data_IF_386350756110
#
_entry.id   IF_386350756110
#
_cell.length_a   1.000
_cell.length_b   1.000
_cell.length_c   1.000
_cell.angle_alpha   90.00
_cell.angle_beta   90.00
_cell.angle_gamma   90.00
#
_symmetry.space_group_name_H-M   'P 1'
#
loop_
_entity.id
_entity.type
_entity.pdbx_description
1 polymer ?
#
# COMPACT_ATOMS: atom_id res chain seq x y z
N UNK A 1 -44.40 -15.66 -6.93
CA UNK A 1 -44.47 -17.68 -6.69
C UNK A 1 -43.62 -18.24 -7.41
N UNK A 2 -42.90 -18.97 -6.40
CA UNK A 2 -42.05 -19.97 -6.85
C UNK A 2 -42.17 -21.19 -7.98
N UNK A 3 -41.59 -21.38 -9.13
CA UNK A 3 -41.81 -23.05 -9.32
C UNK A 3 -40.19 -23.26 -9.94
N UNK A 4 -39.43 -23.89 -9.35
CA UNK A 4 -38.80 -25.39 -9.63
C UNK A 4 -39.01 -26.35 -10.68
N UNK A 5 -38.47 -25.92 -11.72
CA UNK A 5 -38.27 -27.85 -12.36
C UNK A 5 -36.95 -28.22 -13.09
N UNK A 6 -36.42 -29.30 -12.20
CA UNK A 6 -35.41 -30.12 -12.43
C UNK A 6 -34.77 -30.82 -13.64
N UNK A 7 -33.74 -30.45 -14.55
CA UNK A 7 -33.40 -30.99 -15.47
C UNK A 7 -32.22 -31.90 -15.20
N UNK A 8 -32.89 -33.20 -15.42
CA UNK A 8 -32.21 -34.87 -15.72
C UNK A 8 -30.89 -34.77 -16.46
N UNK A 9 -29.89 -34.91 -15.10
CA UNK A 9 -28.83 -35.36 -16.32
C UNK A 9 -28.76 -36.36 -17.56
N UNK A 10 -28.50 -36.11 -18.27
CA UNK A 10 -27.45 -37.23 -19.51
C UNK A 10 -26.14 -37.08 -19.85
N UNK A 11 -25.81 -37.40 -19.25
CA UNK A 11 -24.47 -38.05 -19.49
C UNK A 11 -24.14 -38.54 -21.22
N UNK A 12 -23.34 -37.98 -21.75
CA UNK A 12 -22.96 -38.54 -22.90
C UNK A 12 -21.69 -38.40 -23.27
N UNK A 13 -20.42 -38.95 -22.75
CA UNK A 13 -19.04 -39.36 -22.83
C UNK A 13 -18.56 -39.48 -24.17
N UNK A 14 -17.69 -38.55 -24.57
CA UNK A 14 -16.74 -38.74 -26.02
C UNK A 14 -15.62 -37.93 -25.49
N UNK A 15 -14.72 -38.43 -25.14
CA UNK A 15 -13.23 -38.55 -25.14
C UNK A 15 -11.98 -37.21 -25.47
N UNK A 16 -11.92 -36.42 -24.81
CA UNK A 16 -10.27 -36.03 -25.20
C UNK A 16 -9.68 -34.64 -25.85
N UNK A 17 -10.41 -33.63 -25.29
CA UNK A 17 -8.94 -32.70 -25.61
C UNK A 17 -7.91 -32.67 -24.16
N UNK A 18 -6.64 -32.80 -24.49
CA UNK A 18 -5.58 -32.40 -23.53
C UNK A 18 -5.73 -31.02 -23.55
N UNK A 19 -6.68 -30.06 -22.69
CA UNK A 19 -6.47 -28.98 -22.28
C UNK A 19 -5.54 -29.46 -21.38
N UNK A 20 -4.21 -28.84 -20.93
CA UNK A 20 -3.44 -28.86 -19.83
C UNK A 20 -3.82 -28.32 -19.02
N UNK A 21 -4.48 -28.40 -17.87
CA UNK A 21 -4.89 -27.31 -16.91
C UNK A 21 -3.54 -27.02 -16.72
N UNK A 22 -2.90 -25.57 -16.84
CA UNK A 22 -1.84 -24.96 -16.47
C UNK A 22 -2.41 -25.21 -15.27
N UNK A 23 -1.15 -26.19 -14.19
CA UNK A 23 -1.20 -26.61 -12.77
C UNK A 23 -1.58 -25.20 -12.30
N UNK A 24 -2.49 -25.01 -11.78
CA UNK A 24 -2.52 -23.52 -11.19
C UNK A 24 -2.07 -23.40 -9.51
N UNK A 25 -1.07 -22.87 -9.11
CA UNK A 25 -0.05 -23.14 -8.42
C UNK A 25 -1.43 -22.59 -7.17
N UNK A 26 -2.58 -23.74 -6.23
CA UNK A 26 -2.86 -23.48 -5.09
C UNK A 26 -1.78 -23.55 -3.85
N UNK A 27 -1.99 -21.51 -3.38
CA UNK A 27 -1.15 -21.87 -1.94
C UNK A 27 -2.46 -22.33 -1.36
N UNK A 28 -2.34 -23.05 0.02
CA UNK A 28 -2.54 -23.12 1.02
C UNK A 28 -3.33 -21.87 1.66
N UNK A 29 -5.11 -22.40 2.15
CA UNK A 29 -5.36 -21.16 2.48
C UNK A 29 -4.77 -20.26 3.60
N UNK A 30 -4.32 -21.21 4.96
CA UNK A 30 -2.93 -20.52 5.88
C UNK A 30 -1.91 -19.70 4.86
N UNK A 31 -1.41 -20.05 3.98
CA UNK A 31 -0.11 -19.18 3.10
C UNK A 31 -0.43 -18.34 2.36
N UNK A 32 -1.42 -17.68 1.78
CA UNK A 32 -2.02 -17.45 0.92
C UNK A 32 -1.49 -15.91 1.31
N UNK A 33 -2.29 -15.48 2.19
CA UNK A 33 -1.89 -14.12 2.92
C UNK A 33 0.05 -13.66 3.24
N UNK A 34 0.45 -14.51 3.42
CA UNK A 34 1.90 -14.42 3.66
C UNK A 34 2.41 -14.04 2.05
N UNK A 35 2.36 -15.15 1.04
CA UNK A 35 2.65 -15.07 -0.12
C UNK A 35 2.28 -13.76 -1.02
N UNK A 36 0.92 -13.18 -0.51
CA UNK A 36 0.45 -12.35 -1.24
C UNK A 36 1.40 -11.25 -0.80
N UNK A 37 1.52 -11.02 0.90
CA UNK A 37 2.31 -9.93 1.27
C UNK A 37 3.79 -10.18 0.70
N UNK A 38 4.34 -11.13 0.62
CA UNK A 38 5.38 -11.39 -0.06
C UNK A 38 5.59 -10.99 -1.45
N UNK A 39 4.93 -11.49 -2.47
CA UNK A 39 5.30 -11.00 -3.71
C UNK A 39 4.60 -9.18 -3.75
N UNK A 40 3.57 -8.76 -2.76
CA UNK A 40 3.70 -7.38 -2.69
C UNK A 40 4.72 -6.07 -2.64
N UNK A 41 5.44 -7.06 -1.65
CA UNK A 41 6.77 -6.44 -0.95
C UNK A 41 8.42 -6.45 -2.54
N UNK A 42 8.05 -8.21 -3.24
CA UNK A 42 9.00 -8.07 -3.93
C UNK A 42 8.16 -7.00 -5.46
N UNK A 43 7.07 -6.80 -5.67
CA UNK A 43 6.63 -6.00 -6.65
C UNK A 43 6.52 -4.78 -6.23
N UNK A 44 6.53 -4.13 -5.09
CA UNK A 44 6.71 -2.47 -4.82
C UNK A 44 8.68 -2.55 -4.98
N UNK A 45 9.37 -2.78 -4.43
CA UNK A 45 10.57 -2.94 -4.30
C UNK A 45 11.13 -3.07 -5.54
N UNK A 46 10.76 -3.88 -6.07
CA UNK A 46 11.96 -4.61 -7.30
C UNK A 46 10.82 -3.35 -8.67
N UNK A 47 10.23 -3.10 -8.43
CA UNK A 47 9.55 -2.73 -10.25
C UNK A 47 9.03 -1.42 -9.55
N UNK A 48 8.39 -1.17 -8.58
CA UNK A 48 7.65 0.49 -8.43
C UNK A 48 8.57 1.48 -7.79
N UNK A 49 9.20 0.62 -7.15
CA UNK A 49 10.17 1.39 -5.68
C UNK A 49 11.34 2.31 -6.99
N UNK A 50 12.14 1.55 -7.77
CA UNK A 50 12.64 2.37 -8.95
C UNK A 50 12.93 3.16 -9.54
N UNK A 51 11.53 3.76 -9.46
CA UNK A 51 10.83 5.03 -10.68
C UNK A 51 9.75 5.99 -9.46
N UNK A 52 10.51 5.88 -8.23
CA UNK A 52 9.50 7.00 -7.58
C UNK A 52 10.78 7.78 -6.91
N UNK A 53 10.25 9.27 -7.57
CA UNK A 53 11.60 10.01 -7.28
C UNK A 53 10.85 11.14 -5.46
N UNK A 54 9.64 11.42 -6.29
CA UNK A 54 9.23 12.31 -5.24
C UNK A 54 7.85 11.70 -4.19
N UNK A 55 7.69 12.53 -3.69
CA UNK A 55 6.54 12.51 -2.25
C UNK A 55 5.04 12.18 -3.52
N UNK A 56 4.98 12.87 -4.39
CA UNK A 56 3.96 12.58 -5.15
C UNK A 56 3.70 10.76 -5.78
N UNK A 57 4.84 10.86 -6.41
CA UNK A 57 4.61 9.08 -6.59
C UNK A 57 3.95 7.99 -6.10
N UNK A 58 4.74 8.56 -4.16
CA UNK A 58 3.71 7.46 -3.50
C UNK A 58 2.45 7.74 -3.45
N UNK A 59 2.05 8.90 -3.67
CA UNK A 59 0.86 9.22 -3.86
C UNK A 59 -0.52 8.54 -4.78
N UNK A 60 0.37 8.91 -5.67
CA UNK A 60 0.01 8.37 -7.11
C UNK A 60 -0.58 6.46 -7.29
N UNK A 61 0.76 5.84 -6.35
CA UNK A 61 0.79 4.68 -5.75
C UNK A 61 -0.21 4.02 -5.28
N UNK A 62 -0.35 5.50 -4.40
CA UNK A 62 -1.24 4.42 -2.90
C UNK A 62 -2.67 4.62 -3.40
N UNK A 63 -2.76 6.03 -4.21
CA UNK A 63 -4.42 6.13 -5.06
C UNK A 63 -4.60 4.70 -5.89
N UNK A 64 -3.67 4.05 -6.94
CA UNK A 64 -3.80 3.25 -7.78
C UNK A 64 -4.34 1.90 -6.68
N UNK A 65 -3.45 1.64 -5.70
CA UNK A 65 -3.89 0.70 -4.79
C UNK A 65 -4.96 0.61 -4.01
N UNK A 66 -5.41 1.99 -3.77
CA UNK A 66 -6.83 2.14 -3.38
C UNK A 66 -7.64 1.80 -4.31
N UNK A 67 -8.03 2.46 -5.39
CA UNK A 67 -9.14 2.10 -6.10
C UNK A 67 -9.37 0.74 -7.20
N UNK A 68 -8.32 -0.18 -6.80
CA UNK A 68 -8.13 -1.45 -7.15
C UNK A 68 -8.00 -2.46 -6.13
N UNK A 69 -8.84 -1.56 -5.09
CA UNK A 69 -8.65 -2.79 -3.51
C UNK A 69 -7.41 -3.87 -3.09
N UNK A 70 -6.54 -2.89 -3.19
CA UNK A 70 -5.28 -3.99 -3.29
C UNK A 70 -4.36 -3.26 -1.86
N UNK A 71 -4.52 -3.54 -0.74
CA UNK A 71 -4.38 -3.12 0.59
C UNK A 71 -2.87 -3.75 0.89
N UNK A 72 -2.65 -5.03 -0.02
CA UNK A 72 -1.08 -5.65 0.22
C UNK A 72 -0.05 -4.42 -0.44
N UNK A 73 -0.22 -3.73 -1.13
CA UNK A 73 0.39 -2.83 -1.98
C UNK A 73 0.77 -1.57 -1.06
N UNK A 74 -0.42 -1.29 -0.52
CA UNK A 74 -0.30 -0.18 0.32
C UNK A 74 0.35 -0.43 1.64
N UNK A 75 0.15 -1.68 2.03
CA UNK A 75 1.30 -2.22 3.24
C UNK A 75 2.89 -2.40 2.93
N UNK A 76 2.81 -2.31 1.47
CA UNK A 76 4.79 -2.39 0.77
C UNK A 76 5.15 -1.41 1.28
N UNK A 77 4.34 -0.10 0.68
CA UNK A 77 4.36 0.75 0.54
C UNK A 77 4.86 2.10 1.80
N UNK A 78 3.64 1.37 2.89
CA UNK A 78 3.96 2.01 4.10
C UNK A 78 4.90 1.28 4.53
N UNK A 79 5.41 0.27 4.58
CA UNK A 79 6.68 -0.38 5.62
C UNK A 79 7.72 0.42 4.91
N UNK A 80 7.69 0.67 3.27
CA UNK A 80 9.10 1.44 2.85
C UNK A 80 9.29 2.72 3.32
N UNK A 81 7.95 3.61 3.49
CA UNK A 81 8.11 5.05 3.94
C UNK A 81 8.44 5.15 5.77
N UNK A 82 7.95 4.07 6.36
CA UNK A 82 8.78 3.63 7.49
C UNK A 82 9.55 3.19 7.97
N UNK A 83 10.18 2.62 7.03
CA UNK A 83 11.60 2.37 7.34
C UNK A 83 12.59 3.73 6.50
N UNK A 84 12.05 4.68 5.60
CA UNK A 84 12.70 5.74 5.51
C UNK A 84 13.01 6.90 6.85
N UNK A 85 11.63 6.81 7.38
CA UNK A 85 11.48 7.48 8.51
C UNK A 85 12.55 7.27 9.37
N UNK A 86 12.21 5.54 9.96
CA UNK A 86 13.41 5.82 10.97
C UNK A 86 14.99 5.82 10.69
N UNK A 87 15.50 5.89 9.56
CA UNK A 87 16.49 5.88 9.07
C UNK A 87 17.11 7.36 8.56
N UNK A 88 16.27 7.98 8.58
CA UNK A 88 16.18 9.69 8.39
C UNK A 88 16.03 10.46 9.14
N UNK A 89 16.95 11.15 9.92
CA UNK A 89 16.84 11.94 11.39
C UNK A 89 16.57 13.39 11.08
N UNK A 90 17.08 14.01 10.16
CA UNK A 90 16.94 15.45 9.96
C UNK A 90 15.76 15.61 8.56
N UNK A 91 14.52 15.64 8.97
CA UNK A 91 13.48 15.48 7.92
C UNK A 91 12.67 16.79 8.12
N UNK A 92 12.07 17.62 7.05
CA UNK A 92 11.40 19.01 7.34
C UNK A 92 10.19 19.02 8.10
N UNK A 93 9.85 19.85 8.69
CA UNK A 93 8.53 19.42 9.63
C UNK A 93 7.21 19.61 8.54
N UNK A 94 7.35 20.62 6.87
CA UNK A 94 6.22 20.04 5.87
C UNK A 94 6.73 18.90 5.71
N UNK A 95 7.48 18.09 5.22
CA UNK A 95 7.54 16.46 5.01
C UNK A 95 7.22 16.00 5.58
N UNK A 96 7.20 15.77 6.83
CA UNK A 96 6.85 15.05 7.88
C UNK A 96 4.65 15.54 8.15
N UNK A 97 4.57 17.04 8.01
CA UNK A 97 3.08 16.74 7.83
C UNK A 97 2.74 16.48 6.45
N UNK A 98 3.20 16.66 5.46
CA UNK A 98 2.56 15.70 4.09
C UNK A 98 2.62 14.13 4.44
N UNK A 99 3.26 13.73 5.32
CA UNK A 99 3.56 12.01 5.09
C UNK A 99 2.94 11.91 6.00
N UNK A 100 2.50 12.94 7.28
CA UNK A 100 1.19 12.43 8.28
C UNK A 100 -0.43 12.67 7.52
N UNK A 101 -0.44 13.71 6.66
CA UNK A 101 -1.48 13.88 5.73
C UNK A 101 -1.77 12.68 4.90
N UNK A 102 -0.92 12.17 4.21
CA UNK A 102 -1.22 10.79 3.26
C UNK A 102 -1.11 9.62 4.30
N UNK A 103 -0.62 9.67 5.52
CA UNK A 103 -0.85 8.50 6.48
C UNK A 103 -2.37 8.41 6.69
N UNK A 104 -3.15 9.43 6.56
CA UNK A 104 -4.17 9.21 7.22
C UNK A 104 -5.51 9.18 6.20
N UNK A 105 -5.13 10.16 4.51
CA UNK A 105 -5.98 9.74 3.73
C UNK A 105 -5.87 8.36 3.26
N UNK A 106 -5.05 7.34 3.33
CA UNK A 106 -4.59 5.91 3.04
C UNK A 106 -4.55 5.41 3.81
N UNK A 107 -4.91 5.74 5.34
CA UNK A 107 -4.99 4.81 6.17
C UNK A 107 -4.00 3.81 6.77
N UNK A 108 -2.90 4.45 6.73
CA UNK A 108 -1.86 4.05 6.80
C UNK A 108 -1.42 4.19 8.49
N UNK A 109 -1.97 3.00 9.18
CA UNK A 109 -1.84 2.91 10.79
C UNK A 109 -0.33 3.18 11.18
N UNK A 110 0.78 3.07 10.80
CA UNK A 110 1.76 2.40 11.27
C UNK A 110 2.25 3.73 10.93
N UNK A 111 2.21 4.32 9.59
CA UNK A 111 3.24 5.64 9.44
C UNK A 111 2.36 6.90 9.93
N UNK A 112 1.28 6.43 10.28
CA UNK A 112 0.29 7.52 11.07
C UNK A 112 1.07 7.62 12.31
N UNK A 113 1.23 6.90 13.22
CA UNK A 113 1.77 6.81 14.25
C UNK A 113 3.00 7.36 14.36
N UNK A 114 4.08 6.92 13.48
CA UNK A 114 5.79 7.23 13.64
C UNK A 114 5.33 8.66 13.28
N UNK A 115 5.07 9.18 12.23
CA UNK A 115 4.46 10.69 11.82
C UNK A 115 4.25 11.50 12.98
N UNK A 116 3.30 11.39 13.61
CA UNK A 116 2.53 11.59 14.90
C UNK A 116 3.90 11.99 15.80
N UNK A 117 4.41 10.69 16.10
CA UNK A 117 5.53 10.66 17.35
C UNK A 117 6.99 11.70 17.04
N UNK A 118 7.14 11.93 15.58
CA UNK A 118 8.32 12.75 15.52
C UNK A 118 7.83 14.50 15.53
N UNK A 119 6.48 14.29 15.17
CA UNK A 119 5.93 15.85 14.74
C UNK A 119 5.26 16.18 16.59
N UNK A 120 5.16 15.20 17.12
CA UNK A 120 5.04 15.53 18.92
C UNK A 120 6.42 16.41 19.35
N UNK A 121 7.63 16.06 19.25
CA UNK A 121 9.13 16.65 19.45
C UNK A 121 9.14 18.16 18.93
N UNK A 122 7.88 18.85 18.04
CA UNK A 122 8.29 19.96 17.58
C UNK A 122 7.08 20.58 17.62
N UNK A 123 6.14 20.60 19.11
CA UNK A 123 5.21 21.75 19.12
C UNK A 123 5.63 22.96 19.40
N UNK A 124 7.01 23.41 19.52
CA UNK A 124 7.42 25.00 19.02
C UNK A 124 7.28 25.44 17.88
N UNK A 125 7.51 24.70 17.04
CA UNK A 125 7.68 24.98 15.37
C UNK A 125 6.23 24.87 14.84
N UNK A 126 5.67 24.23 14.81
CA UNK A 126 4.17 23.90 14.91
C UNK A 126 3.21 25.00 15.64
N UNK A 127 3.56 25.50 16.57
CA UNK A 127 2.66 26.46 17.17
C UNK A 127 3.15 27.92 16.59
N UNK A 128 4.45 28.01 16.18
CA UNK A 128 5.04 29.40 15.38
C UNK A 128 5.32 29.37 13.76
N UNK A 129 3.84 28.73 12.84
CA UNK A 129 3.96 28.73 11.64
C UNK A 129 4.74 30.13 10.85
N UNK A 130 4.26 31.43 11.29
CA UNK A 130 5.14 32.59 10.63
C UNK A 130 6.77 32.40 10.66
N UNK A 131 7.16 31.74 11.78
CA UNK A 131 8.88 31.64 11.85
C UNK A 131 9.04 30.88 11.60
N UNK A 132 8.47 29.03 11.29
CA UNK A 132 9.03 28.43 10.04
C UNK A 132 9.12 28.63 8.87
N UNK A 133 7.76 29.52 8.53
CA UNK A 133 8.09 30.24 6.91
C UNK A 133 9.05 31.42 6.65
N UNK A 134 9.95 31.77 7.37
CA UNK A 134 11.08 32.97 7.39
C UNK A 134 12.43 31.79 7.38
N UNK A 135 12.66 30.57 7.03
CA UNK A 135 13.80 29.55 7.21
C UNK A 135 13.76 29.56 5.53
N UNK A 136 14.90 29.50 5.14
CA UNK A 136 15.63 29.55 3.95
C UNK A 136 15.22 28.18 3.33
N UNK A 137 14.63 27.12 3.96
CA UNK A 137 14.18 26.42 2.91
C UNK A 137 12.59 26.43 2.41
N UNK A 138 12.18 27.31 2.92
CA UNK A 138 10.41 27.92 2.22
C UNK A 138 10.46 29.17 1.89
N UNK A 139 11.45 29.66 1.34
CA UNK A 139 11.77 30.44 0.37
C UNK A 139 11.92 30.82 -0.85
#
# INVERSE_FOLDING_TARGET
MVSTTRYRSIFHDSETSDDEEEKCFECRDSEKMHVHDLLANMYFNKMVLPGMEYVEDFVDFLIDAELNDLPVLKRACERYLCGELNTKKDLLTSLLLDLLFISIVFQLPVMKSMTLSELSNRTEELSHPDKLMEDDEYK
#
